data_IF_605763959382
#
_entry.id   IF_605763959382
#
_cell.length_a   1.000
_cell.length_b   1.000
_cell.length_c   1.000
_cell.angle_alpha   90.00
_cell.angle_beta   90.00
_cell.angle_gamma   90.00
#
_symmetry.space_group_name_H-M   'P 1'
#
loop_
_entity.id
_entity.type
_entity.pdbx_description
1 polymer ?
#
# COMPACT_ATOMS: atom_id res chain seq x y z
N UNK A 1 -5.56 2.91 18.31
CA UNK A 1 -4.62 2.12 19.07
C UNK A 1 -3.69 1.45 18.94
N UNK A 2 -3.67 1.55 17.47
CA UNK A 2 -1.99 1.22 17.21
C UNK A 2 -0.90 2.58 17.14
N UNK A 3 0.11 1.77 17.75
CA UNK A 3 1.73 2.77 17.41
C UNK A 3 2.06 3.04 16.52
N UNK A 4 1.55 4.39 15.75
CA UNK A 4 1.66 4.91 14.95
C UNK A 4 3.14 5.31 14.05
N UNK A 5 3.97 5.42 14.73
CA UNK A 5 5.45 5.19 13.78
C UNK A 5 5.85 3.71 13.38
N UNK A 6 5.56 2.62 14.40
CA UNK A 6 5.58 1.33 14.00
C UNK A 6 4.69 0.90 13.08
N UNK A 7 3.74 1.60 13.23
CA UNK A 7 2.60 1.32 11.85
C UNK A 7 3.25 1.92 10.75
N UNK A 8 3.57 3.39 10.37
CA UNK A 8 3.74 3.89 9.35
C UNK A 8 5.03 2.86 9.35
N UNK A 9 6.24 2.50 9.56
CA UNK A 9 7.52 1.31 9.80
C UNK A 9 7.32 0.45 9.00
N UNK A 10 5.99 -0.57 9.28
CA UNK A 10 5.61 -1.35 8.63
C UNK A 10 4.69 -1.29 7.44
N UNK A 11 4.10 -0.35 7.26
CA UNK A 11 3.38 0.23 5.70
C UNK A 11 4.63 0.46 5.03
N UNK A 12 5.13 1.14 5.22
CA UNK A 12 6.78 1.45 4.57
C UNK A 12 7.36 0.43 4.18
N UNK A 13 7.51 -0.54 4.88
CA UNK A 13 8.47 -2.10 4.72
C UNK A 13 7.89 -2.78 3.78
N UNK A 14 6.60 -2.88 3.69
CA UNK A 14 5.73 -3.88 3.17
C UNK A 14 5.29 -2.78 1.58
N UNK A 15 5.09 -1.64 1.72
CA UNK A 15 4.84 -0.98 0.55
C UNK A 15 5.90 -0.95 -0.47
N UNK A 16 6.94 -0.34 -0.07
CA UNK A 16 8.30 -0.20 -0.98
C UNK A 16 9.29 -0.98 -1.49
N UNK A 17 9.13 -2.72 -0.61
CA UNK A 17 9.56 -3.18 -1.10
C UNK A 17 9.59 -3.96 -2.68
N UNK A 18 10.79 -3.83 -2.79
CA UNK A 18 11.04 -3.79 -4.99
C UNK A 18 10.14 -2.63 -5.55
N UNK A 19 9.92 -1.29 -4.88
CA UNK A 19 9.27 -0.48 -5.53
C UNK A 19 7.28 -0.59 -5.93
N UNK A 20 7.07 -1.66 -4.70
CA UNK A 20 5.78 -2.01 -4.96
C UNK A 20 5.38 -2.85 -5.80
N UNK A 21 6.31 -3.93 -6.73
CA UNK A 21 6.00 -4.72 -7.48
C UNK A 21 6.09 -5.54 -6.83
N UNK A 22 5.34 -6.17 -5.95
CA UNK A 22 5.34 -7.45 -5.15
C UNK A 22 3.74 -8.23 -5.39
N UNK A 23 3.27 -9.19 -4.91
CA UNK A 23 1.93 -9.57 -5.03
C UNK A 23 1.43 -9.21 -3.36
N UNK A 24 2.18 -9.19 -2.19
CA UNK A 24 2.17 -8.56 -1.44
C UNK A 24 1.83 -7.49 -0.73
N UNK A 25 2.90 -6.53 -1.78
CA UNK A 25 2.35 -4.67 -1.55
C UNK A 25 1.58 -4.64 -1.34
N UNK A 26 0.91 -3.91 -0.03
CA UNK A 26 -0.64 -3.03 0.19
C UNK A 26 -0.92 -2.31 -0.94
N UNK A 27 -1.94 -2.41 -1.50
CA UNK A 27 -2.64 -1.61 -2.47
C UNK A 27 -3.79 -0.51 -1.92
N UNK A 28 -4.23 -0.80 -0.70
CA UNK A 28 -5.24 0.10 -0.13
C UNK A 28 -4.50 0.20 1.35
N UNK A 29 -5.00 1.51 1.63
CA UNK A 29 -4.64 1.71 3.55
C UNK A 29 -5.63 2.30 3.46
N UNK A 30 -6.53 1.41 5.18
CA UNK A 30 -7.33 1.98 5.53
C UNK A 30 -7.02 2.62 7.29
N UNK A 31 -6.83 4.27 7.45
CA UNK A 31 -6.75 4.60 8.54
C UNK A 31 -7.53 5.07 9.48
N UNK A 32 -7.41 4.75 10.83
CA UNK A 32 -8.85 5.15 11.68
C UNK A 32 -8.60 6.58 11.32
N UNK A 33 -9.98 7.64 11.36
CA UNK A 33 -9.78 9.02 11.19
C UNK A 33 -8.98 10.01 12.20
N UNK A 34 -9.26 9.02 13.42
CA UNK A 34 -8.26 9.66 14.63
C UNK A 34 -7.28 10.07 14.66
N UNK A 35 -6.40 8.97 13.95
CA UNK A 35 -5.03 8.92 13.54
C UNK A 35 -4.62 9.30 12.25
N UNK A 36 -5.31 9.49 11.41
CA UNK A 36 -5.06 9.77 9.57
C UNK A 36 -4.22 10.88 9.63
N UNK A 37 -4.61 11.85 10.01
CA UNK A 37 -3.23 13.50 9.55
C UNK A 37 -1.91 12.94 10.33
N UNK A 38 -2.10 12.21 11.55
CA UNK A 38 -0.65 12.10 11.95
C UNK A 38 0.58 10.95 11.04
N UNK A 39 -0.58 9.64 10.91
CA UNK A 39 0.07 8.36 10.33
C UNK A 39 0.38 8.84 8.85
N UNK A 40 -0.18 10.48 8.14
CA UNK A 40 0.03 10.32 6.86
C UNK A 40 1.05 11.42 6.86
N UNK A 41 0.72 12.16 7.25
CA UNK A 41 2.06 13.62 8.10
C UNK A 41 3.69 12.27 8.20
N UNK A 42 3.58 11.67 8.56
CA UNK A 42 4.95 10.85 9.41
C UNK A 42 5.20 9.76 8.06
N UNK A 43 4.02 9.41 7.26
CA UNK A 43 4.19 8.47 6.43
C UNK A 43 4.77 8.98 5.14
N UNK A 44 4.04 10.46 4.46
CA UNK A 44 4.92 11.28 3.66
C UNK A 44 6.50 11.62 3.65
N UNK A 45 6.45 12.38 5.28
CA UNK A 45 7.93 12.86 5.61
C UNK A 45 8.84 11.54 5.50
N UNK A 46 8.71 10.11 5.47
CA UNK A 46 9.70 9.38 5.13
C UNK A 46 9.29 8.82 3.57
N UNK A 47 8.49 8.69 3.05
CA UNK A 47 8.33 8.29 1.72
C UNK A 47 9.23 9.51 0.67
N UNK A 48 9.13 10.36 0.99
CA UNK A 48 10.09 11.81 0.30
C UNK A 48 11.26 11.74 0.58
N UNK A 49 11.71 10.70 1.47
CA UNK A 49 13.66 10.68 1.77
C UNK A 49 14.32 9.63 0.75
N UNK A 50 13.14 8.55 0.43
CA UNK A 50 13.62 7.36 -0.02
C UNK A 50 14.05 7.84 -1.07
N UNK A 51 15.33 7.05 -1.40
CA UNK A 51 16.14 7.63 -2.47
C UNK A 51 16.10 6.67 -3.66
N UNK A 52 15.80 6.92 -4.81
CA UNK A 52 15.20 6.25 -6.43
C UNK A 52 16.83 6.37 -6.85
N UNK A 53 17.16 5.02 -7.41
CA UNK A 53 18.35 4.85 -8.00
C UNK A 53 18.52 3.42 -8.87
N UNK A 54 19.36 3.19 -9.42
CA UNK A 54 19.83 1.11 -9.57
C UNK A 54 20.27 0.46 -8.45
N UNK A 55 20.32 -0.92 -9.17
CA UNK A 55 20.30 -1.87 -8.26
C UNK A 55 21.91 -1.69 -7.74
N UNK A 56 22.83 -1.04 -8.20
CA UNK A 56 24.01 -0.78 -7.66
C UNK A 56 24.71 0.47 -6.82
N UNK A 57 23.50 0.92 -7.14
CA UNK A 57 23.62 2.47 -5.66
C UNK A 57 23.32 2.01 -4.49
N UNK A 58 23.51 2.53 -3.45
CA UNK A 58 22.80 2.63 -2.31
C UNK A 58 21.32 3.09 -2.22
N UNK A 59 20.35 2.68 -3.65
CA UNK A 59 19.07 3.11 -3.47
C UNK A 59 18.15 2.11 -2.52
N UNK A 60 16.72 2.91 -2.26
CA UNK A 60 15.91 2.12 -1.70
C UNK A 60 14.85 2.00 -2.35
N UNK A 61 14.83 2.65 -3.91
CA UNK A 61 13.38 2.20 -4.50
C UNK A 61 14.55 1.74 -5.99
N UNK A 62 14.02 0.83 -6.73
CA UNK A 62 14.55 0.75 -7.85
C UNK A 62 14.12 1.28 -9.05
N UNK A 63 13.47 1.03 -10.36
CA UNK A 63 13.09 0.94 -11.22
C UNK A 63 11.82 0.07 -11.49
N UNK A 64 11.01 0.86 -12.41
CA UNK A 64 9.55 0.09 -12.93
C UNK A 64 10.08 -1.20 -13.67
N UNK A 65 9.33 -2.61 -13.66
CA UNK A 65 10.43 -3.60 -14.66
C UNK A 65 10.06 -3.01 -15.73
N UNK A 66 9.02 -2.56 -16.85
CA UNK A 66 8.92 -2.08 -18.40
C UNK A 66 8.87 -1.16 -18.52
N UNK A 67 9.30 -0.64 -19.74
CA UNK A 67 8.29 1.00 -20.34
C UNK A 67 6.78 1.13 -20.14
N UNK A 68 6.24 -0.24 -20.72
CA UNK A 68 4.59 -0.14 -20.75
C UNK A 68 4.12 -0.57 -18.74
N UNK A 69 4.79 -1.01 -18.51
CA UNK A 69 3.98 -0.55 -16.74
C UNK A 69 4.58 0.80 -16.59
N UNK A 70 5.36 1.55 -17.14
CA UNK A 70 5.78 2.66 -16.03
C UNK A 70 4.52 3.49 -16.70
N UNK A 71 4.24 3.23 -18.29
CA UNK A 71 2.82 4.15 -18.96
C UNK A 71 1.57 3.98 -17.90
N UNK A 72 1.25 2.68 -17.66
CA UNK A 72 0.23 2.11 -17.03
C UNK A 72 0.33 2.77 -15.66
N UNK A 73 1.64 3.16 -14.71
CA UNK A 73 1.29 3.42 -13.78
C UNK A 73 1.46 5.35 -13.59
N UNK A 74 1.88 5.96 -14.77
CA UNK A 74 1.56 6.62 -14.93
C UNK A 74 -0.03 7.27 -14.81
N UNK A 75 -0.90 6.43 -15.90
CA UNK A 75 -1.76 6.44 -16.50
C UNK A 75 -2.68 6.67 -15.17
N UNK A 76 -2.77 5.27 -14.73
CA UNK A 76 -3.82 5.57 -12.94
C UNK A 76 -3.35 6.04 -12.20
N UNK A 77 -2.29 6.62 -11.86
CA UNK A 77 -1.85 8.12 -11.21
C UNK A 77 -2.62 9.35 -11.59
N UNK A 78 -2.28 9.67 -12.62
CA UNK A 78 -3.14 10.69 -13.50
C UNK A 78 -4.75 10.51 -13.25
N UNK A 79 -5.25 9.40 -13.75
CA UNK A 79 -6.45 8.94 -13.07
C UNK A 79 -7.13 8.73 -11.85
N UNK A 80 -6.36 8.95 -10.88
CA UNK A 80 -6.55 8.36 -9.30
C UNK A 80 -6.66 10.15 -9.06
N UNK A 81 -6.09 10.98 -9.48
CA UNK A 81 -6.27 12.52 -9.62
C UNK A 81 -7.78 12.90 -10.14
N UNK A 82 -8.01 12.48 -11.41
CA UNK A 82 -8.31 13.00 -11.67
C UNK A 82 -10.25 12.76 -11.53
N UNK A 83 -10.39 11.35 -10.76
CA UNK A 83 -10.99 11.09 -10.27
C UNK A 83 -11.46 11.90 -8.61
N UNK A 84 -10.56 12.80 -8.50
CA UNK A 84 -10.50 13.72 -7.47
C UNK A 84 -9.72 13.15 -6.06
N UNK A 85 -8.53 12.36 -5.88
CA UNK A 85 -8.05 12.10 -5.35
C UNK A 85 -7.04 12.84 -4.73
N UNK A 86 -6.66 13.72 -3.73
CA UNK A 86 -5.43 14.69 -3.54
C UNK A 86 -4.09 13.98 -3.57
N UNK A 87 -3.30 14.44 -4.39
CA UNK A 87 -1.43 13.92 -4.65
C UNK A 87 -1.17 14.70 -3.49
N UNK A 88 -0.92 14.01 -2.51
CA UNK A 88 0.25 14.21 -1.45
C UNK A 88 2.24 14.56 -1.83
N UNK A 89 2.29 13.22 -2.12
CA UNK A 89 3.61 13.54 -3.19
C UNK A 89 3.85 12.59 -4.40
N UNK A 90 5.03 12.57 -5.15
CA UNK A 90 5.27 11.65 -6.40
C UNK A 90 4.45 12.22 -7.29
N UNK A 91 3.65 11.20 -7.41
CA UNK A 91 2.76 10.86 -8.96
C UNK A 91 3.39 10.76 -10.42
N UNK A 92 4.56 11.39 -10.88
CA UNK A 92 5.36 11.79 -11.82
C UNK A 92 6.63 10.60 -11.51
N UNK A 93 6.98 10.45 -13.51
CA UNK A 93 8.42 9.90 -13.70
C UNK A 93 9.53 10.97 -12.75
N UNK A 94 10.72 10.03 -12.12
CA UNK A 94 11.98 10.80 -11.16
C UNK A 94 12.57 11.51 -12.06
N UNK A 95 12.85 12.88 -12.19
CA UNK A 95 13.04 13.86 -13.33
C UNK A 95 14.43 13.60 -13.42
N UNK A 96 15.51 13.08 -12.25
CA UNK A 96 16.77 12.93 -12.90
C UNK A 96 17.28 11.83 -13.34
N UNK A 97 16.44 10.92 -14.02
CA UNK A 97 16.96 9.72 -14.89
C UNK A 97 16.64 9.84 -15.86
N UNK A 98 17.74 9.92 -16.98
CA UNK A 98 17.41 9.95 -18.60
C UNK A 98 17.67 8.68 -19.43
N UNK A 99 17.63 7.64 -18.45
CA UNK A 99 17.60 6.33 -18.88
C UNK A 99 16.68 5.55 -17.32
N UNK A 100 15.51 4.86 -17.84
CA UNK A 100 15.03 3.24 -17.19
C UNK A 100 14.05 4.23 -17.05
N UNK A 101 13.37 3.13 -15.91
CA UNK A 101 11.80 3.48 -16.20
C UNK A 101 11.65 3.82 -13.79
N UNK A 102 12.29 4.94 -13.62
CA UNK A 102 11.98 5.03 -12.74
C UNK A 102 10.67 6.12 -12.41
N UNK A 103 10.16 5.50 -11.22
CA UNK A 103 8.78 6.17 -10.92
C UNK A 103 8.66 7.02 -9.55
N UNK A 104 8.24 8.10 -8.54
CA UNK A 104 8.42 8.48 -7.99
C UNK A 104 7.49 7.88 -6.58
N UNK A 105 7.72 7.69 -5.40
CA UNK A 105 6.92 6.92 -4.75
C UNK A 105 5.39 7.78 -4.17
N UNK A 106 4.43 7.04 -4.29
CA UNK A 106 3.27 8.22 -4.42
C UNK A 106 2.26 8.01 -3.62
N UNK A 107 1.92 9.50 -3.20
CA UNK A 107 0.70 8.87 -1.87
C UNK A 107 -0.51 9.79 -1.87
N UNK A 108 -1.23 8.78 -2.14
CA UNK A 108 -2.70 10.18 -2.29
C UNK A 108 -3.65 9.80 -1.48
N UNK A 109 -4.25 10.97 -1.15
CA UNK A 109 -5.44 11.12 0.07
C UNK A 109 -6.95 11.81 -0.65
N UNK A 110 -7.49 11.54 0.17
CA UNK A 110 -9.54 11.67 0.01
C UNK A 110 -9.77 10.39 -1.24
N UNK A 111 -9.20 9.49 -1.74
CA UNK A 111 -9.18 8.32 -2.42
C UNK A 111 -10.98 7.81 -1.96
N UNK A 112 -11.91 7.40 -3.12
CA UNK A 112 -12.65 6.78 -2.76
C UNK A 112 -12.97 5.31 -3.09
N UNK A 113 -13.76 4.56 -2.36
CA UNK A 113 -13.95 2.67 -2.66
C UNK A 113 -14.14 2.69 -4.14
N UNK A 114 -14.53 3.56 -4.76
CA UNK A 114 -14.99 3.23 -6.06
C UNK A 114 -14.38 3.86 -7.40
N UNK A 115 -13.14 4.44 -6.59
CA UNK A 115 -11.69 4.84 -7.31
C UNK A 115 -11.07 3.65 -8.35
N UNK A 116 -10.77 3.54 -9.77
CA UNK A 116 -9.52 3.10 -10.21
C UNK A 116 -9.00 1.96 -9.34
N UNK A 117 -8.17 2.96 -8.83
CA UNK A 117 -6.93 2.73 -8.16
C UNK A 117 -7.08 1.62 -6.72
N UNK A 118 -8.37 1.50 -6.49
CA UNK A 118 -8.74 0.74 -5.73
C UNK A 118 -9.11 -0.48 -5.65
N UNK A 119 -9.89 -0.91 -7.05
CA UNK A 119 -10.21 -1.86 -7.74
C UNK A 119 -9.12 -2.58 -8.61
N UNK A 120 -8.06 -1.89 -9.23
CA UNK A 120 -6.97 -2.75 -10.05
C UNK A 120 -5.90 -2.57 -9.20
N UNK A 121 -5.05 -3.82 -9.50
CA UNK A 121 -3.76 -3.96 -8.66
C UNK A 121 -2.68 -3.11 -9.64
N UNK A 122 -2.08 -1.92 -8.33
CA UNK A 122 -1.45 -0.92 -8.84
C UNK A 122 -0.15 -1.77 -9.41
N UNK A 123 0.57 -2.85 -8.82
CA UNK A 123 1.90 -3.29 -8.57
C UNK A 123 3.28 -2.34 -8.82
N UNK A 124 2.27 -1.39 -7.96
CA UNK A 124 3.76 -0.03 -8.28
C UNK A 124 3.76 0.61 -6.88
N UNK A 125 4.73 1.98 -7.01
CA UNK A 125 4.51 2.72 -5.44
C UNK A 125 3.54 3.29 -5.44
N UNK A 126 2.27 2.97 -5.43
CA UNK A 126 1.32 3.65 -5.45
C UNK A 126 0.39 3.37 -4.32
N UNK A 127 0.26 4.57 -3.31
CA UNK A 127 -0.37 4.30 -1.78
C UNK A 127 -1.47 5.63 -1.46
N UNK A 128 -2.89 4.74 -1.95
CA UNK A 128 -4.06 5.29 -1.97
C UNK A 128 -4.57 5.26 -0.06
N UNK A 129 -4.63 6.40 0.55
CA UNK A 129 -5.20 6.28 1.82
C UNK A 129 -6.40 6.90 1.89
N UNK A 130 -7.09 5.56 2.67
CA UNK A 130 -8.59 6.46 3.03
C UNK A 130 -8.93 6.24 4.66
N UNK A 131 -10.08 7.04 5.21
CA UNK A 131 -10.19 6.65 6.36
C UNK A 131 -10.97 5.99 6.80
N UNK A 132 -11.57 5.12 8.16
CA UNK A 132 -12.70 4.84 8.20
C UNK A 132 -13.08 5.08 9.75
N UNK A 133 -13.98 4.90 10.57
CA UNK A 133 -14.36 5.53 11.90
C UNK A 133 -14.97 3.96 12.37
N UNK A 134 -15.62 2.75 12.53
CA UNK A 134 -15.91 1.84 13.07
C UNK A 134 -15.17 0.57 12.33
N UNK A 135 -15.10 -0.33 13.17
CA UNK A 135 -14.44 -1.95 13.02
C UNK A 135 -15.32 -2.46 11.84
N UNK A 136 -17.05 -2.37 12.13
CA UNK A 136 -17.71 -3.29 10.96
C UNK A 136 -17.53 -2.58 9.86
N UNK A 137 -17.31 -1.34 9.95
CA UNK A 137 -17.35 -0.25 8.45
C UNK A 137 -16.08 -0.80 7.68
N UNK A 138 -15.16 -0.59 8.01
CA UNK A 138 -13.59 -1.22 7.48
C UNK A 138 -13.23 -2.53 7.29
N UNK A 139 -13.81 -3.67 7.94
CA UNK A 139 -14.44 -5.02 7.56
C UNK A 139 -15.08 -4.93 6.68
N UNK A 140 -15.67 -4.88 6.12
CA UNK A 140 -16.70 -4.19 4.73
C UNK A 140 -16.06 -4.00 3.83
N UNK A 141 -15.64 -3.06 3.88
CA UNK A 141 -15.12 -1.91 3.10
C UNK A 141 -13.44 -3.02 2.32
N UNK A 142 -12.86 -3.33 3.64
CA UNK A 142 -11.36 -4.44 3.06
C UNK A 142 -12.09 -5.73 2.77
N UNK A 143 -13.26 -6.31 2.74
CA UNK A 143 -13.53 -7.73 2.19
C UNK A 143 -13.96 -7.49 0.55
N UNK A 144 -14.69 -6.00 0.89
CA UNK A 144 -15.66 -5.85 -0.86
C UNK A 144 -14.11 -5.56 -1.95
N UNK A 145 -13.90 -6.75 -2.08
CA UNK A 145 -12.84 -7.11 -3.43
C UNK A 145 -12.72 -8.28 -3.65
N UNK A 146 -12.54 -8.62 -5.40
CA UNK A 146 -11.98 -9.73 -5.79
C UNK A 146 -11.38 -10.31 -5.09
N UNK A 147 -9.94 -9.81 -4.86
CA UNK A 147 -8.73 -10.35 -4.47
C UNK A 147 -8.52 -10.36 -2.95
N UNK A 148 -7.85 -11.92 -2.45
CA UNK A 148 -7.80 -11.82 -1.03
C UNK A 148 -6.68 -12.56 -0.67
N UNK A 149 -5.64 -12.08 -0.98
CA UNK A 149 -3.67 -12.69 -0.76
C UNK A 149 -3.53 -12.26 0.73
N UNK A 150 -3.32 -11.20 0.72
CA UNK A 150 -2.65 -10.67 2.18
C UNK A 150 -3.40 -9.47 2.32
N UNK A 151 -3.42 -9.53 4.18
CA UNK A 151 -3.65 -8.17 4.53
C UNK A 151 -2.84 -8.16 5.74
N UNK A 152 -2.72 -6.50 6.18
CA UNK A 152 -1.24 -6.44 7.72
C UNK A 152 -2.59 -5.29 8.24
N UNK A 153 -2.48 -5.62 9.65
CA UNK A 153 -3.10 -5.04 10.61
C UNK A 153 -1.87 -4.47 11.78
N UNK A 154 -2.13 -3.43 11.99
CA UNK A 154 -1.50 -2.30 12.68
C UNK A 154 -2.75 -2.03 13.90
N UNK A 155 -2.47 -2.86 15.32
CA UNK A 155 -2.71 -2.55 16.73
C UNK A 155 -2.26 -2.99 17.88
N UNK A 156 -2.66 -1.91 19.17
CA UNK A 156 -1.87 -2.70 20.36
C UNK A 156 -2.45 -3.99 20.95
N UNK A 157 -3.82 -4.12 20.49
CA UNK A 157 -4.97 -5.00 21.26
C UNK A 157 -4.96 -6.06 20.75
N UNK A 158 -4.91 -7.12 21.16
CA UNK A 158 -4.61 -8.98 20.90
C UNK A 158 -5.79 -9.17 20.76
N UNK A 159 -7.19 -8.56 21.52
CA UNK A 159 -8.51 -9.04 20.94
C UNK A 159 -8.52 -8.33 19.59
N UNK A 160 -8.62 -7.35 19.21
CA UNK A 160 -8.71 -6.77 17.96
C UNK A 160 -8.04 -7.17 16.90
N UNK A 161 -6.81 -7.93 17.29
CA UNK A 161 -5.68 -8.44 16.46
C UNK A 161 -6.41 -9.83 15.89
N UNK A 162 -6.52 -10.76 16.39
CA UNK A 162 -7.48 -11.64 16.54
C UNK A 162 -8.79 -11.37 15.99
N UNK A 163 -9.67 -10.62 16.07
CA UNK A 163 -11.00 -10.25 15.80
C UNK A 163 -10.79 -9.78 14.11
N UNK A 164 -9.53 -9.02 13.39
CA UNK A 164 -9.68 -8.60 12.41
C UNK A 164 -9.12 -9.29 11.69
N UNK A 165 -8.17 -10.12 11.94
CA UNK A 165 -7.27 -11.86 11.51
C UNK A 165 -8.61 -12.78 10.88
N UNK A 166 -9.62 -13.01 11.91
CA UNK A 166 -10.74 -13.47 11.55
C UNK A 166 -11.98 -13.39 10.84
N UNK A 167 -11.67 -11.61 10.71
CA UNK A 167 -13.07 -11.05 9.92
C UNK A 167 -12.31 -10.88 8.77
N UNK A 168 -11.49 -11.06 8.10
CA UNK A 168 -10.90 -10.61 6.84
C UNK A 168 -10.67 -12.04 6.14
N UNK A 169 -11.39 -11.47 4.74
CA UNK A 169 -11.48 -12.41 3.79
C UNK A 169 -10.33 -12.29 3.19
N UNK A 170 -8.81 -12.61 3.33
CA UNK A 170 -7.61 -12.91 3.13
C UNK A 170 -7.03 -13.58 3.22
N UNK A 171 -6.04 -14.82 2.55
CA UNK A 171 -5.68 -15.86 3.47
C UNK A 171 -4.57 -15.94 3.99
N UNK A 172 -3.29 -14.46 3.88
CA UNK A 172 -2.55 -13.68 5.25
C UNK A 172 -2.89 -12.93 5.96
N UNK A 173 -2.74 -12.78 7.22
CA UNK A 173 -3.18 -11.68 7.69
C UNK A 173 -1.97 -11.71 8.91
N UNK A 174 -1.07 -10.68 8.84
CA UNK A 174 0.23 -9.68 9.33
C UNK A 174 -0.46 -9.61 10.25
N UNK A 175 0.06 -9.31 11.34
CA UNK A 175 -0.33 -8.36 12.59
C UNK A 175 1.11 -7.87 13.54
N UNK A 176 1.12 -6.35 13.31
CA UNK A 176 2.22 -5.38 13.72
C UNK A 176 3.88 -5.45 12.97
N UNK A 177 3.69 -6.48 12.03
CA UNK A 177 4.90 -6.75 11.07
C UNK A 177 4.39 -6.49 9.60
N UNK A 178 6.05 -6.17 8.60
CA UNK A 178 5.35 -6.30 7.20
C UNK A 178 5.93 -7.54 6.55
N UNK A 179 6.17 -8.67 7.50
CA UNK A 179 5.98 -9.93 6.99
C UNK A 179 5.53 -10.68 6.84
N UNK A 180 4.75 -11.51 5.55
CA UNK A 180 3.61 -12.20 5.60
C UNK A 180 4.51 -13.76 5.18
N UNK A 181 5.23 -13.52 4.26
CA UNK A 181 5.51 -14.96 3.75
C UNK A 181 6.91 -15.30 4.80
N UNK A 182 6.60 -16.60 5.01
CA UNK A 182 7.52 -17.27 6.23
C UNK A 182 7.57 -19.00 6.08
N UNK A 183 8.74 -19.26 5.89
CA UNK A 183 8.39 -20.54 5.62
C UNK A 183 8.17 -21.79 6.94
N UNK A 184 7.73 -21.20 7.86
CA UNK A 184 6.53 -21.94 8.69
C UNK A 184 5.08 -22.13 8.51
N UNK A 185 4.51 -20.88 7.24
CA UNK A 185 3.47 -21.12 7.30
C UNK A 185 2.76 -20.73 5.79
N UNK A 186 1.40 -21.40 5.53
CA UNK A 186 1.22 -21.30 3.96
C UNK A 186 1.01 -20.21 3.03
N UNK A 187 1.86 -20.19 1.87
CA UNK A 187 1.31 -19.09 1.06
C UNK A 187 0.13 -19.04 0.51
N UNK A 188 -0.60 -18.17 0.25
CA UNK A 188 -1.87 -18.65 -0.47
C UNK A 188 -3.29 -17.24 -0.36
N UNK A 189 -4.03 -17.37 -1.30
CA UNK A 189 -4.67 -16.24 -1.35
C UNK A 189 -6.43 -17.07 -1.21
N UNK A 190 -7.47 -15.78 -0.88
CA UNK A 190 -8.92 -16.88 -1.19
C UNK A 190 -9.11 -15.74 -2.67
N UNK A 191 -10.51 -16.00 -2.92
CA UNK A 191 -11.45 -15.26 -3.91
C UNK A 191 -10.38 -15.43 -4.98
N UNK A 192 -10.07 -14.50 -5.87
CA UNK A 192 -9.61 -14.40 -7.22
C UNK A 192 -7.93 -14.57 -7.09
N UNK A 193 -7.75 -14.51 -5.58
CA UNK A 193 -6.18 -14.81 -5.61
C UNK A 193 -6.10 -16.40 -5.10
N UNK A 194 -6.47 -17.37 -4.86
CA UNK A 194 -6.29 -19.10 -4.60
C UNK A 194 -7.84 -19.38 -4.49
N UNK A 195 -7.85 -20.42 -3.98
CA UNK A 195 -9.17 -21.46 -3.88
C UNK A 195 -9.64 -21.37 -2.55
#
# INVERSE_FOLDING_TARGET
DANIEKAVDTAMAAKYRNNGQVCISPSRFFIHEKIKSKFQDLFVKKTIKLKIGDAFSNSDLGPITTDKRLSDVEKLSDLTVKEGAELLCGGKRAPNFNKGYYFEPTIFDKVKDDYTIMTEEPFAPLSPMLSFKDFNEVIERANNHDNGLSSYVCTSSMKKAYQTADALETGMVSINTPVVAVAEAPFGGVKQSGY
#
